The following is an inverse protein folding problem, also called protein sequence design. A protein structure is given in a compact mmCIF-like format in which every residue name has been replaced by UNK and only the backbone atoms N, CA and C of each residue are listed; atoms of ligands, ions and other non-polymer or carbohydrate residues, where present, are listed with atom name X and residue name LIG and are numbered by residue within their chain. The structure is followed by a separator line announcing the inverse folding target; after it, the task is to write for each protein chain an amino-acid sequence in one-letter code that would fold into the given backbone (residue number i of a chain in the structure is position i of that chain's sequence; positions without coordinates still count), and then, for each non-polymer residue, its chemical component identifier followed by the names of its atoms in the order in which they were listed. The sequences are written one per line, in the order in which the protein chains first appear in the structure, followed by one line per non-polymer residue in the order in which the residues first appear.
data_IF_198451453827
#
_entry.id   IF_198451453827
#
_cell.length_a   1.000
_cell.length_b   1.000
_cell.length_c   1.000
_cell.angle_alpha   90.00
_cell.angle_beta   90.00
_cell.angle_gamma   90.00
#
_symmetry.space_group_name_H-M   'P 1'
#
loop_
_entity.id
_entity.type
_entity.pdbx_description
1 polymer ?
#
# COMPACT_ATOMS: atom_id res chain seq x y z
N UNK A 1 -30.29 -1.90 -22.06
CA UNK A 1 -30.08 -0.29 -22.22
C UNK A 1 -30.55 0.34 -21.57
N UNK A 2 -31.37 0.21 -20.53
CA UNK A 2 -31.40 1.50 -19.32
C UNK A 2 -30.48 1.53 -18.29
N UNK A 3 -29.46 0.60 -17.65
CA UNK A 3 -28.61 0.01 -16.80
C UNK A 3 -27.19 1.35 -17.30
N UNK A 4 -27.02 1.28 -18.71
CA UNK A 4 -25.95 1.50 -18.78
C UNK A 4 -26.09 3.31 -19.15
N UNK A 5 -27.14 3.81 -19.08
CA UNK A 5 -27.66 5.09 -19.03
C UNK A 5 -27.37 5.40 -17.27
N UNK A 6 -27.79 4.72 -16.62
CA UNK A 6 -28.10 4.87 -15.16
C UNK A 6 -26.78 5.08 -14.32
N UNK A 7 -25.77 4.02 -15.30
CA UNK A 7 -24.32 3.60 -14.74
C UNK A 7 -23.74 5.22 -15.02
N UNK A 8 -23.64 5.34 -16.48
CA UNK A 8 -23.40 6.59 -16.60
C UNK A 8 -24.16 8.20 -15.95
N UNK A 9 -25.04 8.22 -15.46
CA UNK A 9 -25.70 9.00 -14.62
C UNK A 9 -25.11 9.29 -13.48
N UNK A 10 -24.97 8.01 -12.84
CA UNK A 10 -24.13 7.97 -11.50
C UNK A 10 -22.61 8.54 -11.57
N UNK A 11 -21.65 8.18 -12.34
CA UNK A 11 -20.38 7.98 -12.74
C UNK A 11 -20.71 10.17 -12.78
N UNK A 12 -21.34 10.51 -13.67
CA UNK A 12 -21.67 11.84 -13.38
C UNK A 12 -21.82 12.68 -12.56
N UNK A 13 -22.84 12.41 -11.65
CA UNK A 13 -22.95 13.41 -10.79
C UNK A 13 -22.20 12.94 -9.37
N UNK A 14 -21.43 11.81 -9.39
CA UNK A 14 -20.40 11.44 -8.24
C UNK A 14 -18.78 11.65 -8.61
N UNK A 15 -19.05 12.46 -10.02
CA UNK A 15 -17.71 12.60 -10.61
C UNK A 15 -16.60 13.59 -9.53
N UNK A 16 -17.36 14.43 -9.03
CA UNK A 16 -16.33 15.06 -7.99
C UNK A 16 -15.88 14.48 -6.71
N UNK A 17 -16.55 13.42 -6.54
CA UNK A 17 -16.02 12.76 -4.96
C UNK A 17 -15.57 11.57 -5.70
N UNK A 18 -15.57 11.26 -6.48
CA UNK A 18 -14.58 10.36 -7.27
C UNK A 18 -13.58 10.23 -7.48
N UNK A 19 -13.23 11.79 -8.14
CA UNK A 19 -12.37 12.75 -8.62
C UNK A 19 -11.02 12.94 -7.47
N UNK A 20 -11.83 13.41 -6.45
CA UNK A 20 -11.47 13.45 -5.16
C UNK A 20 -10.60 12.08 -4.39
N UNK A 21 -11.35 11.14 -4.49
CA UNK A 21 -11.01 9.83 -4.01
C UNK A 21 -9.55 9.24 -4.59
N UNK A 22 -9.42 9.67 -6.08
CA UNK A 22 -8.63 9.35 -6.33
C UNK A 22 -7.84 9.63 -6.48
N UNK A 23 -7.53 11.46 -6.20
CA UNK A 23 -6.13 11.86 -5.65
C UNK A 23 -6.26 11.73 -4.49
N UNK A 24 -6.93 11.31 -3.35
CA UNK A 24 -6.24 10.75 -2.04
C UNK A 24 -5.60 9.54 -2.19
N UNK A 25 -5.84 8.62 -2.90
CA UNK A 25 -5.38 7.61 -3.49
C UNK A 25 -3.51 7.57 -3.89
N UNK A 26 -3.85 8.51 -4.89
CA UNK A 26 -2.55 8.79 -5.71
C UNK A 26 -1.65 9.42 -4.72
N UNK A 27 -2.10 10.19 -3.41
CA UNK A 27 -1.43 11.14 -2.69
C UNK A 27 -0.53 10.19 -1.52
N UNK A 28 -1.51 9.10 -1.33
CA UNK A 28 -1.19 8.03 -0.28
C UNK A 28 -0.25 7.12 -0.96
N UNK A 29 -0.81 6.47 -2.55
CA UNK A 29 0.38 5.90 -2.79
C UNK A 29 1.76 6.10 -2.90
N UNK A 30 1.52 7.50 -3.40
CA UNK A 30 3.14 8.41 -3.88
C UNK A 30 3.90 8.36 -2.29
N UNK A 31 3.25 8.84 -1.27
CA UNK A 31 4.05 8.55 -0.14
C UNK A 31 4.61 7.24 0.56
N UNK A 32 3.67 6.31 -0.10
CA UNK A 32 4.34 5.09 0.40
C UNK A 32 5.39 4.87 -0.38
N UNK A 33 5.49 5.03 -1.75
CA UNK A 33 6.27 4.88 -2.87
C UNK A 33 7.61 5.36 -2.37
N UNK A 34 7.19 7.15 -1.94
CA UNK A 34 8.42 7.57 -1.40
C UNK A 34 9.15 6.71 -0.11
N UNK A 35 8.30 6.29 0.73
CA UNK A 35 9.19 5.95 1.75
C UNK A 35 9.94 4.31 1.72
N UNK A 36 8.75 3.25 0.99
CA UNK A 36 9.62 1.93 0.54
C UNK A 36 11.18 2.14 -0.02
N UNK A 37 10.60 3.53 -1.13
CA UNK A 37 12.01 2.96 -1.92
C UNK A 37 13.18 3.76 -1.03
N UNK A 38 13.15 5.36 -0.23
CA UNK A 38 14.09 4.99 1.00
C UNK A 38 14.67 4.10 1.93
N UNK A 39 13.84 2.72 2.57
CA UNK A 39 13.92 2.22 3.48
C UNK A 39 14.78 0.41 2.40
N UNK A 40 13.99 0.62 1.35
CA UNK A 40 13.92 -0.48 0.40
C UNK A 40 15.64 -0.50 0.06
N UNK A 41 16.51 0.89 -0.67
CA UNK A 41 17.26 0.74 -1.01
C UNK A 41 18.61 1.04 0.08
N UNK A 42 18.46 1.82 1.37
CA UNK A 42 19.24 1.59 2.11
C UNK A 42 19.25 0.35 3.01
N UNK A 43 18.56 -0.04 3.19
CA UNK A 43 18.35 -2.15 3.87
C UNK A 43 19.27 -2.87 2.46
N UNK A 44 18.44 -2.52 1.17
CA UNK A 44 19.49 -2.82 -0.04
C UNK A 44 20.86 -3.18 0.22
N UNK A 45 21.40 -2.10 0.15
CA UNK A 45 23.06 -0.97 0.06
C UNK A 45 23.66 -2.16 1.47
N UNK A 46 22.72 -1.53 2.77
CA UNK A 46 23.44 -1.75 4.25
C UNK A 46 23.84 -3.65 3.82
N UNK A 47 22.98 -4.49 3.14
CA UNK A 47 22.81 -5.84 2.91
C UNK A 47 23.87 -6.24 2.47
N UNK A 48 24.60 -5.87 1.30
CA UNK A 48 25.56 -5.85 0.41
C UNK A 48 26.50 -7.23 0.17
N UNK A 49 27.28 -6.86 2.17
CA UNK A 49 28.15 -7.92 2.64
C UNK A 49 28.08 -8.46 3.07
N UNK A 50 26.69 -8.36 4.12
CA UNK A 50 26.85 -9.51 5.11
C UNK A 50 25.70 -10.53 4.64
N UNK A 51 26.29 -11.76 4.05
CA UNK A 51 25.36 -12.97 3.50
C UNK A 51 24.45 -13.29 4.62
N UNK A 52 24.87 -13.60 5.39
CA UNK A 52 23.68 -14.10 6.50
C UNK A 52 22.76 -13.45 7.16
N UNK A 53 22.91 -12.15 6.77
CA UNK A 53 21.41 -10.74 7.24
C UNK A 53 20.82 -11.12 6.03
N UNK A 54 21.18 -10.80 4.96
CA UNK A 54 20.80 -10.89 3.64
C UNK A 54 20.02 -11.75 3.21
N UNK A 55 19.93 -13.42 3.98
CA UNK A 55 19.29 -14.79 3.86
C UNK A 55 18.00 -14.62 4.82
N UNK A 56 18.03 -13.63 5.55
CA UNK A 56 16.97 -13.16 6.94
C UNK A 56 16.45 -12.39 6.41
N UNK A 57 16.66 -11.39 6.06
CA UNK A 57 15.80 -10.31 5.18
C UNK A 57 15.26 -10.71 4.71
N UNK A 58 15.64 -11.57 2.98
CA UNK A 58 14.69 -11.68 2.10
C UNK A 58 13.71 -12.71 2.49
N UNK A 59 13.94 -13.59 3.81
CA UNK A 59 13.24 -14.39 3.94
C UNK A 59 11.78 -14.13 4.94
N UNK A 60 11.96 -13.13 5.43
CA UNK A 60 11.06 -11.99 6.30
C UNK A 60 10.15 -11.63 4.79
N UNK A 61 10.95 -11.04 4.06
CA UNK A 61 10.43 -9.30 3.16
C UNK A 61 9.38 -11.11 2.00
N UNK A 62 9.63 -11.97 2.03
CA UNK A 62 9.25 -13.40 1.00
C UNK A 62 8.04 -13.63 1.97
N UNK A 63 8.02 -13.75 3.36
CA UNK A 63 6.81 -14.06 4.38
C UNK A 63 5.87 -13.16 4.27
N UNK A 64 6.18 -11.67 4.65
CA UNK A 64 5.19 -10.57 4.58
C UNK A 64 4.38 -10.98 3.08
N UNK A 65 5.06 -11.06 1.96
CA UNK A 65 4.65 -11.11 0.82
C UNK A 65 3.54 -12.07 0.15
N UNK A 66 3.60 -13.19 1.32
CA UNK A 66 2.50 -14.01 0.98
C UNK A 66 1.21 -13.75 2.07
N UNK A 67 0.76 -12.79 3.07
CA UNK A 67 -0.28 -12.12 3.59
C UNK A 67 -0.91 -11.62 2.49
N UNK A 68 -1.86 -11.46 2.19
CA UNK A 68 -2.48 -10.85 1.08
C UNK A 68 -3.16 -9.24 1.92
N UNK A 69 -2.63 -8.16 0.92
CA UNK A 69 -2.80 -7.01 1.60
C UNK A 69 -4.20 -6.76 2.15
N UNK A 70 -5.40 -7.45 1.40
CA UNK A 70 -6.53 -7.27 2.53
C UNK A 70 -6.65 -7.58 3.77
N UNK A 71 -5.58 -8.86 4.02
CA UNK A 71 -5.81 -9.18 5.57
C UNK A 71 -4.91 -8.77 6.13
N UNK A 72 -3.51 -7.91 5.98
CA UNK A 72 -2.86 -6.98 6.73
C UNK A 72 -3.41 -6.08 7.10
N UNK A 73 -4.29 -5.27 6.53
CA UNK A 73 -5.06 -4.55 6.87
C UNK A 73 -5.60 -4.60 7.70
N UNK A 74 -6.60 -5.60 8.22
CA UNK A 74 -7.11 -6.10 9.29
C UNK A 74 -6.47 -6.40 10.28
N UNK A 75 -5.62 -7.16 9.86
CA UNK A 75 -4.48 -7.31 11.25
C UNK A 75 -4.46 -5.93 11.77
N UNK A 76 -4.07 -4.93 11.00
CA UNK A 76 -3.41 -3.83 11.83
C UNK A 76 -4.29 -2.78 12.45
N UNK A 77 -5.63 -2.86 12.21
CA UNK A 77 -6.85 -1.95 12.18
C UNK A 77 -6.97 -1.99 13.59
N UNK A 78 -6.80 -3.30 15.23
CA UNK A 78 -6.38 -2.87 16.49
C UNK A 78 -5.22 -2.05 16.87
N UNK A 79 -4.42 -2.32 16.02
CA UNK A 79 -2.78 -1.62 16.30
C UNK A 79 -2.78 -0.50 16.48
N UNK A 80 -3.22 0.34 14.73
CA UNK A 80 -3.14 1.83 14.40
C UNK A 80 -4.58 2.31 14.61
N UNK A 81 -5.59 1.53 14.24
CA UNK A 81 -7.13 2.15 13.76
C UNK A 81 -7.28 1.91 12.32
N UNK A 82 -8.14 2.49 11.69
CA UNK A 82 -8.88 2.67 10.28
C UNK A 82 -8.47 3.79 10.07
N UNK A 83 -8.00 4.14 8.50
CA UNK A 83 -7.72 5.17 8.13
C UNK A 83 -6.28 5.31 6.96
N UNK A 84 -5.75 6.48 6.84
CA UNK A 84 -4.42 6.94 6.38
C UNK A 84 -3.24 6.35 6.88
N UNK A 85 -2.95 6.45 8.10
CA UNK A 85 -2.09 5.90 9.03
C UNK A 85 -2.18 4.69 8.87
N UNK A 86 -3.07 3.33 8.92
CA UNK A 86 -3.03 2.10 8.96
C UNK A 86 -2.58 1.72 7.46
N UNK A 87 -3.64 2.28 6.50
CA UNK A 87 -3.23 1.86 5.19
C UNK A 87 -1.67 2.54 4.24
N UNK A 88 -0.74 3.37 4.90
CA UNK A 88 0.76 3.88 5.17
C UNK A 88 1.79 2.26 5.53
N UNK A 89 1.47 2.66 6.71
CA UNK A 89 2.09 1.19 7.47
C UNK A 89 1.96 0.42 6.71
N UNK A 90 0.43 -0.40 5.75
CA UNK A 90 0.30 -1.71 5.67
C UNK A 90 0.65 -1.55 3.90
N UNK A 91 0.92 -0.50 3.37
CA UNK A 91 1.52 -0.49 2.14
C UNK A 91 3.58 -0.41 2.13
N UNK A 92 3.52 0.32 3.12
CA UNK A 92 5.16 0.42 3.50
C UNK A 92 5.20 -0.94 3.50
N UNK A 93 5.29 -2.06 4.42
CA UNK A 93 5.45 -3.31 4.95
C UNK A 93 5.49 -4.09 3.58
N UNK A 94 3.95 -4.05 2.98
CA UNK A 94 4.34 -4.94 1.64
C UNK A 94 4.86 -4.12 0.33
N UNK A 95 5.30 -3.69 0.08
CA UNK A 95 5.83 -2.78 -0.73
C UNK A 95 7.69 -2.96 -0.61
N UNK A 96 8.34 -3.54 0.39
CA UNK A 96 9.44 -3.38 1.24
C UNK A 96 10.17 -4.76 0.39
#
# INVERSE_FOLDING_TARGET
MNDIYHLFSILNERRAYLYELLVQHILLSLAAITIITIIGITTGIALLHQKRWRQFVMGLVNFLYTIPSIAMFGLFIPLIGIGYGNALVVLVIYGL
#
